data_IF_005467560174
#
_entry.id   IF_005467560174
#
_cell.length_a   1.000
_cell.length_b   1.000
_cell.length_c   1.000
_cell.angle_alpha   90.00
_cell.angle_beta   90.00
_cell.angle_gamma   90.00
#
_symmetry.space_group_name_H-M   'P 1'
#
loop_
_entity.id
_entity.type
_entity.pdbx_description
1 polymer ?
#
# COMPACT_ATOMS: atom_id res chain seq x y z
N UNK A 1 -18.69 4.65 11.35
CA UNK A 1 -18.71 3.84 9.47
C UNK A 1 -17.24 4.10 8.69
N UNK A 2 -17.01 3.46 8.44
CA UNK A 2 -16.03 3.29 7.36
C UNK A 2 -16.00 3.86 5.94
N UNK A 3 -15.38 4.82 5.64
CA UNK A 3 -15.20 5.42 4.04
C UNK A 3 -14.42 5.60 3.65
N UNK A 4 -13.99 4.68 2.42
CA UNK A 4 -12.83 5.25 1.40
C UNK A 4 -12.69 6.81 0.86
N UNK A 5 -11.41 7.15 1.02
CA UNK A 5 -11.69 9.12 0.83
C UNK A 5 -10.64 8.52 -0.10
N UNK A 6 -10.53 9.94 -0.83
CA UNK A 6 -9.32 10.43 -1.63
C UNK A 6 -8.45 11.05 -1.18
N UNK A 7 -7.47 11.16 -1.06
CA UNK A 7 -6.00 11.99 -0.30
C UNK A 7 -5.12 12.61 -1.23
N UNK A 8 -4.73 13.81 -0.77
CA UNK A 8 -2.87 14.44 -1.34
C UNK A 8 -2.14 13.55 -0.84
N UNK A 9 -0.75 13.73 -1.36
CA UNK A 9 0.18 12.51 -1.05
C UNK A 9 0.52 13.37 0.60
N UNK A 10 0.14 14.98 0.57
CA UNK A 10 0.70 15.28 2.21
C UNK A 10 -0.44 14.73 3.17
N UNK A 11 -1.62 14.20 2.88
CA UNK A 11 -2.58 14.00 4.00
C UNK A 11 -2.03 13.05 4.61
N UNK A 12 -1.00 12.04 4.14
CA UNK A 12 -0.74 10.65 4.07
C UNK A 12 0.63 10.96 5.27
N UNK A 13 1.51 11.91 5.12
CA UNK A 13 2.55 12.19 6.08
C UNK A 13 2.70 11.57 7.17
N UNK A 14 1.13 12.13 8.59
CA UNK A 14 1.47 11.72 9.75
C UNK A 14 0.75 10.41 10.08
N UNK A 15 0.83 9.32 8.91
CA UNK A 15 0.50 7.99 9.78
C UNK A 15 1.77 7.44 8.77
N UNK A 16 2.10 8.10 7.69
CA UNK A 16 3.10 7.05 7.41
C UNK A 16 4.46 7.48 8.38
N UNK A 17 4.81 8.70 9.62
CA UNK A 17 5.52 8.87 10.05
C UNK A 17 5.08 7.90 11.15
N UNK A 18 4.36 7.75 11.77
CA UNK A 18 3.72 7.57 13.43
C UNK A 18 3.66 5.85 12.62
N UNK A 19 3.07 5.00 11.57
CA UNK A 19 2.92 4.01 11.53
C UNK A 19 3.85 3.16 10.08
N UNK A 20 4.52 3.66 9.61
CA UNK A 20 5.72 3.21 9.03
C UNK A 20 6.95 3.36 9.28
N UNK A 21 7.22 4.28 9.91
CA UNK A 21 8.97 5.10 10.27
C UNK A 21 9.36 4.53 11.60
N UNK A 22 8.21 4.61 12.53
CA UNK A 22 8.20 4.05 13.87
C UNK A 22 9.24 2.82 14.13
N UNK A 23 10.81 3.09 14.77
CA UNK A 23 11.17 1.68 15.46
C UNK A 23 11.83 1.19 14.12
N UNK A 24 11.72 2.51 12.50
CA UNK A 24 12.81 1.76 11.33
C UNK A 24 14.37 2.94 11.73
N UNK A 25 14.82 2.50 11.15
CA UNK A 25 16.45 3.66 10.59
C UNK A 25 16.02 4.54 9.53
N UNK A 26 14.90 5.01 9.21
CA UNK A 26 14.23 6.01 8.23
C UNK A 26 13.08 6.97 8.96
N UNK A 27 13.03 8.25 8.68
CA UNK A 27 12.40 9.06 9.00
C UNK A 27 11.59 9.79 7.52
N UNK A 28 11.65 8.80 6.22
CA UNK A 28 11.16 9.44 4.96
C UNK A 28 10.13 9.20 5.13
N UNK A 29 9.20 10.24 5.03
CA UNK A 29 7.56 9.94 4.17
C UNK A 29 7.23 10.70 3.18
N UNK A 30 7.92 11.25 2.37
CA UNK A 30 7.83 11.55 0.54
C UNK A 30 8.39 10.73 -0.34
N UNK A 31 7.89 10.14 -0.93
CA UNK A 31 7.94 8.96 -1.50
C UNK A 31 7.86 9.18 -3.17
N UNK A 32 9.33 8.73 -3.63
CA UNK A 32 9.15 9.11 -5.07
C UNK A 32 8.07 8.62 -5.64
N UNK A 33 7.51 9.37 -6.73
CA UNK A 33 6.42 9.31 -7.32
C UNK A 33 5.01 9.58 -6.51
N UNK A 34 5.36 10.22 -5.72
CA UNK A 34 3.83 10.54 -4.51
C UNK A 34 2.92 11.76 -5.26
N UNK A 35 3.70 12.36 -6.20
CA UNK A 35 3.14 13.84 -7.01
C UNK A 35 2.63 13.41 -8.44
N UNK A 36 3.41 12.16 -8.92
CA UNK A 36 3.50 11.73 -10.75
C UNK A 36 1.59 11.88 -10.55
N UNK A 37 1.14 12.42 -11.91
CA UNK A 37 -0.49 12.67 -12.24
C UNK A 37 -0.96 11.00 -12.47
N UNK A 38 -0.10 10.19 -12.47
CA UNK A 38 -1.14 9.02 -12.31
C UNK A 38 -0.87 7.97 -10.89
N UNK A 39 -0.65 8.75 -9.79
CA UNK A 39 -0.41 8.58 -8.92
C UNK A 39 -1.19 8.76 -7.91
N UNK A 40 -2.30 8.00 -7.42
CA UNK A 40 -3.35 8.24 -6.47
C UNK A 40 -3.00 7.64 -4.93
N UNK A 41 -3.57 8.75 -3.87
CA UNK A 41 -3.77 7.92 -2.73
C UNK A 41 -5.21 8.04 -1.91
N UNK A 42 -5.32 6.98 -1.62
CA UNK A 42 -6.66 6.97 -0.88
C UNK A 42 -6.53 6.28 0.92
N UNK A 43 -7.44 6.72 1.41
CA UNK A 43 -7.40 6.65 2.66
C UNK A 43 -8.65 6.15 3.39
N UNK A 44 -8.96 5.38 4.37
CA UNK A 44 -10.23 5.06 5.12
C UNK A 44 -10.54 5.83 6.50
N UNK A 45 -11.73 6.53 6.46
CA UNK A 45 -12.11 7.28 7.78
C UNK A 45 -12.94 6.56 8.42
N UNK A 46 -12.66 6.67 9.78
CA UNK A 46 -13.81 5.80 10.59
C UNK A 46 -14.46 7.33 11.72
N UNK A 47 -15.75 7.52 11.44
CA UNK A 47 -16.46 8.88 12.10
C UNK A 47 -15.08 9.95 11.62
N UNK A 48 -14.82 10.28 10.73
CA UNK A 48 -14.23 11.18 10.38
C UNK A 48 -12.67 11.19 10.48
N UNK A 49 -12.28 10.15 10.84
CA UNK A 49 -10.98 10.21 11.74
C UNK A 49 -10.03 9.10 10.71
N UNK A 50 -9.33 10.16 10.20
CA UNK A 50 -8.45 9.10 9.14
C UNK A 50 -7.56 8.20 9.87
N UNK A 51 -8.11 6.94 9.63
CA UNK A 51 -7.41 5.53 10.27
C UNK A 51 -6.66 4.26 9.23
N UNK A 52 -6.76 4.50 7.99
CA UNK A 52 -5.82 3.96 6.91
C UNK A 52 -5.42 4.71 5.83
N UNK A 53 -4.08 4.19 5.78
CA UNK A 53 -4.02 5.15 4.27
C UNK A 53 -3.33 4.15 3.38
N UNK A 54 -3.20 4.53 2.29
CA UNK A 54 -2.34 3.68 0.72
C UNK A 54 -2.05 4.76 0.16
N UNK A 55 -1.00 4.43 -0.98
CA UNK A 55 -0.68 4.74 -2.58
C UNK A 55 0.02 3.92 -3.13
N UNK A 56 -0.79 4.57 -4.63
CA UNK A 56 -1.25 3.87 -6.07
C UNK A 56 -0.06 4.09 -6.82
N UNK A 57 1.10 3.59 -7.30
CA UNK A 57 1.44 4.15 -8.86
C UNK A 57 1.69 3.61 -9.41
N UNK A 58 1.56 4.12 -10.52
CA UNK A 58 1.68 3.61 -12.26
C UNK A 58 3.36 3.06 -12.19
N UNK A 59 3.49 1.65 -12.23
CA UNK A 59 4.66 0.99 -12.20
C UNK A 59 4.70 -0.13 -12.68
N UNK A 60 5.38 -1.17 -13.62
CA UNK A 60 5.57 -1.96 -13.82
C UNK A 60 6.22 -3.00 -12.70
N UNK A 61 5.89 -3.62 -12.56
CA UNK A 61 6.77 -5.33 -11.70
C UNK A 61 7.51 -5.32 -12.65
N UNK A 62 9.02 -5.28 -12.04
CA UNK A 62 10.15 -5.74 -13.18
C UNK A 62 9.95 -7.46 -13.63
N UNK A 63 9.74 -8.23 -12.43
CA UNK A 63 9.61 -9.92 -13.12
C UNK A 63 8.38 -9.86 -14.12
N UNK A 64 7.57 -9.04 -14.63
CA UNK A 64 6.44 -8.90 -14.94
C UNK A 64 6.23 -7.84 -16.12
N UNK A 65 7.29 -7.67 -16.94
CA UNK A 65 7.28 -6.86 -18.25
C UNK A 65 6.07 -6.68 -18.81
N UNK A 66 5.52 -7.49 -19.31
CA UNK A 66 4.48 -7.69 -20.42
C UNK A 66 3.08 -7.06 -19.76
N UNK A 67 3.34 -6.81 -18.35
CA UNK A 67 1.64 -6.71 -17.66
C UNK A 67 1.93 -4.81 -17.24
N UNK A 68 1.04 -4.31 -17.59
CA UNK A 68 0.63 -3.32 -17.30
C UNK A 68 0.10 -3.43 -15.66
N UNK A 69 1.05 -2.50 -14.58
CA UNK A 69 1.51 -2.35 -13.48
C UNK A 69 1.20 -1.02 -12.43
N UNK A 70 0.01 -1.41 -11.32
CA UNK A 70 0.65 -0.72 -10.21
C UNK A 70 1.55 -1.03 -8.94
N UNK A 71 2.15 -0.21 -8.45
CA UNK A 71 2.43 -0.53 -6.92
C UNK A 71 2.04 -0.51 -6.06
N UNK A 72 1.33 -0.92 -5.16
CA UNK A 72 1.07 -0.57 -3.67
C UNK A 72 2.01 0.04 -3.11
N UNK A 73 1.86 1.16 -2.33
CA UNK A 73 3.08 1.53 -1.40
C UNK A 73 2.39 2.21 -0.08
N UNK A 74 2.88 1.95 1.26
CA UNK A 74 2.92 3.02 2.15
C UNK A 74 1.29 2.61 2.46
N UNK A 75 0.84 1.47 2.71
CA UNK A 75 -0.56 0.85 3.42
C UNK A 75 -0.32 0.68 4.94
N UNK A 76 -0.94 1.36 5.38
CA UNK A 76 -1.55 0.53 6.74
C UNK A 76 -2.10 1.64 7.60
N UNK A 77 -2.69 0.71 8.92
CA UNK A 77 -3.68 1.32 9.53
C UNK A 77 -3.61 1.33 10.70
N UNK A 78 -3.98 2.12 12.04
CA UNK A 78 -3.66 2.88 12.80
C UNK A 78 -3.96 1.61 13.80
N UNK A 79 -3.41 0.93 15.06
CA UNK A 79 -3.31 -0.18 16.28
C UNK A 79 -5.62 -0.03 16.11
N UNK A 80 -5.81 0.92 16.23
CA UNK A 80 -6.95 0.65 17.45
C UNK A 80 -8.17 0.78 16.05
N UNK A 81 -8.00 0.81 14.63
CA UNK A 81 -8.58 0.72 14.35
C UNK A 81 -8.33 -0.88 13.07
N UNK A 82 -7.38 -1.84 13.77
CA UNK A 82 -7.55 -3.31 12.66
C UNK A 82 -8.12 -3.56 13.43
N UNK A 83 -8.82 -4.41 12.37
CA UNK A 83 -9.86 -5.81 12.71
C UNK A 83 -11.13 -5.09 12.44
N UNK A 84 -11.41 -3.91 12.02
CA UNK A 84 -12.49 -2.73 11.48
C UNK A 84 -12.70 -3.30 10.34
N UNK A 85 -11.79 -3.54 9.82
CA UNK A 85 -12.39 -3.98 7.98
C UNK A 85 -12.07 -2.36 7.15
N UNK A 86 -11.09 -1.83 7.73
CA UNK A 86 -10.55 -0.59 7.00
C UNK A 86 -9.64 -0.38 6.35
N UNK A 87 -8.75 -1.61 6.45
CA UNK A 87 -7.50 -1.96 5.53
C UNK A 87 -7.73 -3.00 4.28
N UNK A 88 -8.84 -4.02 4.82
CA UNK A 88 -9.24 -4.26 3.47
C UNK A 88 -10.47 -3.78 2.33
N UNK A 89 -11.47 -2.87 3.14
CA UNK A 89 -12.10 -1.42 2.50
C UNK A 89 -10.96 -1.28 1.45
N UNK A 90 -10.09 -0.82 1.80
CA UNK A 90 -8.97 0.16 1.30
C UNK A 90 -8.55 -0.16 -0.02
N UNK A 91 -7.53 -1.74 0.35
CA UNK A 91 -6.95 -2.86 -0.64
C UNK A 91 -8.21 -2.95 -1.49
N UNK A 92 -9.65 -2.98 -1.43
CA UNK A 92 -9.77 -3.89 -2.50
C UNK A 92 -10.93 -2.35 -3.26
N UNK A 93 -10.81 -1.35 -2.88
CA UNK A 93 -11.05 0.39 -3.15
C UNK A 93 -10.21 0.52 -4.22
N UNK A 94 -8.52 0.39 -4.19
CA UNK A 94 -7.87 0.69 -4.53
C UNK A 94 -7.25 -0.77 -6.22
N UNK A 95 -7.50 -1.93 -5.36
CA UNK A 95 -7.35 -2.89 -6.84
C UNK A 95 -8.77 -2.55 -7.95
N UNK A 96 -9.51 -2.15 -7.25
CA UNK A 96 -11.05 -2.24 -8.26
C UNK A 96 -10.22 -0.77 -9.29
N UNK A 97 -9.78 0.48 -8.54
CA UNK A 97 -9.75 1.49 -9.05
C UNK A 97 -8.40 0.96 -10.08
N UNK A 98 -7.67 0.56 -9.82
CA UNK A 98 -6.10 0.19 -10.59
C UNK A 98 -6.58 -0.99 -11.74
N UNK A 99 -7.60 -1.70 -11.76
CA UNK A 99 -8.77 -2.65 -13.08
C UNK A 99 -9.06 -1.32 -13.86
N UNK A 100 -9.86 -0.46 -13.70
CA UNK A 100 -10.42 0.09 -14.30
C UNK A 100 -9.32 1.07 -15.20
N UNK A 101 -8.48 1.14 -14.30
CA UNK A 101 -7.66 2.22 -15.02
C UNK A 101 -6.60 0.81 -16.28
N UNK A 102 -7.22 0.19 -16.30
CA UNK A 102 -6.19 -1.10 -17.30
C UNK A 102 -5.07 -1.82 -16.71
N UNK A 103 -4.62 -1.89 -15.05
CA UNK A 103 -3.92 -2.76 -14.59
C UNK A 103 -3.95 -3.91 -14.83
N UNK A 104 -3.23 -4.68 -14.91
CA UNK A 104 -3.53 -6.45 -15.31
C UNK A 104 -2.50 -6.89 -13.90
N UNK A 105 -2.47 -6.23 -13.30
CA UNK A 105 -1.47 -6.52 -11.99
C UNK A 105 -1.10 -6.20 -11.14
N UNK A 106 -1.41 -6.04 -9.95
CA UNK A 106 -0.90 -5.07 -8.56
C UNK A 106 0.08 -5.68 -7.70
N UNK A 107 1.36 -5.12 -7.43
CA UNK A 107 2.29 -5.49 -6.60
C UNK A 107 3.09 -4.37 -5.56
N UNK A 108 3.63 -4.86 -4.76
CA UNK A 108 4.27 -3.93 -3.53
C UNK A 108 5.02 -5.23 -2.86
N UNK A 109 6.17 -4.28 -2.22
CA UNK A 109 6.88 -4.57 -1.13
C UNK A 109 6.71 -4.74 0.03
N UNK A 110 6.03 -6.03 0.72
CA UNK A 110 5.43 -5.87 1.62
C UNK A 110 6.15 -6.64 2.95
N UNK A 111 6.22 -5.62 3.87
CA UNK A 111 6.86 -5.63 5.30
C UNK A 111 6.12 -7.45 5.15
N UNK A 112 7.52 -8.88 5.85
CA UNK A 112 6.93 -10.01 6.22
C UNK A 112 5.39 -10.03 7.46
N UNK A 113 5.50 -8.95 8.26
CA UNK A 113 4.35 -9.16 9.26
C UNK A 113 3.14 -8.69 8.90
N UNK A 114 2.83 -8.22 7.03
CA UNK A 114 1.65 -7.88 7.01
C UNK A 114 1.45 -9.25 5.66
N UNK A 115 2.00 -10.32 5.77
CA UNK A 115 1.95 -10.86 4.20
C UNK A 115 0.37 -11.58 4.65
N UNK A 116 0.44 -11.86 5.97
CA UNK A 116 -0.69 -12.88 6.18
C UNK A 116 -2.20 -12.15 5.69
N UNK A 117 -2.19 -10.68 5.82
CA UNK A 117 -2.91 -9.92 5.46
C UNK A 117 -3.33 -9.77 4.03
N UNK A 118 -2.08 -9.82 3.56
CA UNK A 118 -2.20 -9.51 1.99
C UNK A 118 -2.48 -10.97 1.46
N UNK A 119 -2.29 -12.54 1.53
CA UNK A 119 -2.41 -13.67 1.34
C UNK A 119 -4.28 -13.63 1.25
N UNK A 120 -4.89 -13.34 2.42
CA UNK A 120 -6.03 -13.56 2.69
C UNK A 120 -7.02 -12.60 1.41
N UNK A 121 -6.18 -11.74 0.85
CA UNK A 121 -6.87 -10.91 -0.70
C UNK A 121 -6.60 -11.34 -1.70
N UNK A 122 -5.61 -12.19 -1.72
CA UNK A 122 -5.19 -13.17 -3.35
C UNK A 122 -3.88 -12.65 -3.62
N UNK A 123 -3.20 -12.52 -2.60
CA UNK A 123 -1.75 -12.07 -3.20
C UNK A 123 -1.12 -13.10 -3.06
N UNK A 124 -0.13 -13.57 -3.65
CA UNK A 124 0.99 -14.20 -4.04
C UNK A 124 2.14 -13.65 -3.88
N UNK A 125 3.04 -14.44 -3.16
CA UNK A 125 4.89 -13.99 -2.62
C UNK A 125 5.43 -14.54 -3.88
N UNK A 126 6.19 -13.29 -4.59
CA UNK A 126 7.50 -13.70 -5.80
C UNK A 126 8.68 -13.61 -4.83
N UNK A 127 9.75 -14.10 -5.16
CA UNK A 127 10.97 -14.61 -5.32
C UNK A 127 11.21 -14.77 -3.41
N UNK A 128 12.37 -13.98 -3.26
CA UNK A 128 13.36 -15.11 -1.63
C UNK A 128 13.03 -13.39 -1.40
N UNK A 129 12.61 -13.84 0.28
CA UNK A 129 12.86 -12.47 1.80
C UNK A 129 14.07 -11.51 1.19
N UNK A 130 13.88 -10.51 1.76
CA UNK A 130 14.92 -9.78 1.78
C UNK A 130 14.89 -8.69 2.70
N UNK A 131 16.36 -7.81 3.12
CA UNK A 131 16.10 -6.99 3.93
C UNK A 131 15.92 -5.51 3.37
N UNK A 132 14.86 -4.66 3.29
CA UNK A 132 14.74 -3.09 2.44
C UNK A 132 15.64 -2.49 3.95
N UNK A 133 16.36 -2.02 2.55
CA UNK A 133 17.82 -0.93 2.98
C UNK A 133 17.06 0.38 3.80
N UNK A 134 15.84 0.62 3.33
CA UNK A 134 15.14 2.08 4.02
C UNK A 134 14.92 1.98 5.46
N UNK A 135 14.51 0.71 5.66
CA UNK A 135 13.51 0.46 7.01
C UNK A 135 14.52 -0.46 7.45
N UNK A 136 15.44 -1.54 7.52
CA UNK A 136 16.29 -2.32 7.98
C UNK A 136 15.45 -3.51 8.38
N UNK A 137 13.94 -3.49 7.68
CA UNK A 137 13.06 -4.48 8.01
C UNK A 137 13.23 -5.75 7.38
N UNK A 138 12.60 -6.96 7.25
CA UNK A 138 12.63 -8.17 6.57
C UNK A 138 11.20 -7.85 5.35
N UNK A 139 11.38 -8.15 4.17
CA UNK A 139 10.27 -7.85 3.36
C UNK A 139 10.46 -8.76 2.60
N UNK A 140 9.02 -8.92 1.75
CA UNK A 140 8.56 -10.10 0.36
C UNK A 140 7.90 -9.50 -0.59
N UNK A 141 8.31 -9.54 -2.10
CA UNK A 141 7.80 -8.91 -3.35
C UNK A 141 6.20 -9.82 -2.97
N UNK A 142 4.98 -9.52 -3.31
CA UNK A 142 3.48 -9.80 -3.38
C UNK A 142 3.39 -9.17 -4.76
N UNK A 143 2.39 -9.99 -5.49
CA UNK A 143 1.42 -9.66 -6.53
C UNK A 143 0.23 -10.05 -6.12
N UNK A 144 -0.77 -9.51 -7.00
CA UNK A 144 -2.25 -9.97 -7.45
C UNK A 144 -2.33 -10.08 -8.90
N UNK A 145 -2.46 -10.94 -9.68
CA UNK A 145 -3.44 -10.80 -11.23
C UNK A 145 -4.71 -10.27 -11.13
N UNK A 146 -5.13 -9.12 -11.59
CA UNK A 146 -6.88 -7.98 -11.86
C UNK A 146 -7.35 -8.94 -12.62
#
# INVERSE_FOLDING_TARGET
>A
MIRVVELTAVQTHELRTSLLRDGTDSDEVVFDGDDERTTFHLGATNDDQLVSISSWMCRRYPDLPGHVGHQLRGMATIPAARGSGAGAGLLLAGLDRCSRLGSTVVWARARVTALSFYERHGFETRGHEYVDLTTGLPHHDIVVFL
#
